data_IF_349983695747
#
_entry.id   IF_349983695747
#
_cell.length_a   1.000
_cell.length_b   1.000
_cell.length_c   1.000
_cell.angle_alpha   90.00
_cell.angle_beta   90.00
_cell.angle_gamma   90.00
#
_symmetry.space_group_name_H-M   'P 1'
#
loop_
_entity.id
_entity.type
_entity.pdbx_description
1 polymer ?
#
# COMPACT_ATOMS: atom_id res chain seq x y z
N UNK A 1 17.66 2.72 -21.05
CA UNK A 1 18.80 2.97 -21.32
C UNK A 1 19.82 3.84 -19.98
N UNK A 2 21.04 3.41 -19.77
CA UNK A 2 21.15 3.91 -19.02
C UNK A 2 22.01 5.65 -19.21
N UNK A 3 21.11 6.35 -18.46
CA UNK A 3 21.44 7.97 -18.67
C UNK A 3 21.79 8.42 -17.07
N UNK A 4 22.69 9.43 -17.67
CA UNK A 4 22.86 10.04 -16.08
C UNK A 4 21.82 10.87 -15.70
N UNK A 5 21.74 11.00 -14.46
CA UNK A 5 20.64 11.90 -14.05
C UNK A 5 21.08 13.21 -13.73
N UNK A 6 20.04 14.80 -14.86
CA UNK A 6 21.00 15.95 -14.52
C UNK A 6 20.92 16.93 -13.18
N UNK A 7 20.01 15.14 -12.09
CA UNK A 7 20.23 16.21 -10.94
C UNK A 7 21.47 15.14 -9.90
N UNK A 8 22.30 14.47 -10.04
CA UNK A 8 23.29 13.20 -10.09
C UNK A 8 24.54 14.22 -9.44
N UNK A 9 24.89 14.34 -8.87
CA UNK A 9 26.36 14.89 -8.65
C UNK A 9 27.92 14.27 -9.54
N UNK A 10 27.67 13.19 -9.51
CA UNK A 10 28.78 12.82 -10.31
C UNK A 10 28.88 12.24 -11.30
N UNK A 11 27.44 12.38 -11.62
CA UNK A 11 26.75 12.13 -13.76
C UNK A 11 27.33 10.99 -13.69
N UNK A 12 27.37 9.99 -12.83
CA UNK A 12 27.42 8.25 -13.28
C UNK A 12 26.42 7.56 -13.48
N UNK A 13 26.36 6.94 -15.13
CA UNK A 13 24.83 6.65 -15.30
C UNK A 13 24.41 5.35 -14.27
N UNK A 14 23.51 4.99 -14.27
CA UNK A 14 22.76 4.49 -13.18
C UNK A 14 21.74 3.27 -14.06
N UNK A 15 22.25 1.80 -13.99
CA UNK A 15 21.80 0.83 -14.07
C UNK A 15 20.17 0.73 -14.23
N UNK A 16 19.29 0.56 -14.81
CA UNK A 16 17.73 -0.29 -14.37
C UNK A 16 17.97 -1.55 -13.69
N UNK A 17 18.66 -2.16 -12.94
CA UNK A 17 19.15 -3.17 -12.82
C UNK A 17 18.27 -3.59 -11.29
N UNK A 18 17.43 -4.11 -10.92
CA UNK A 18 16.35 -4.60 -9.89
C UNK A 18 17.58 -4.70 -8.72
N UNK A 19 17.48 -3.60 -7.91
CA UNK A 19 18.26 -3.79 -6.92
C UNK A 19 18.02 -4.62 -5.38
N UNK A 20 16.75 -5.29 -5.81
CA UNK A 20 16.18 -6.12 -4.33
C UNK A 20 14.43 -6.54 -5.11
N UNK A 21 14.40 -7.66 -3.90
CA UNK A 21 12.92 -7.98 -4.05
C UNK A 21 12.59 -6.44 -3.44
N UNK A 22 10.78 -6.37 -3.64
CA UNK A 22 10.32 -5.67 -3.52
C UNK A 22 9.34 -5.41 -2.10
N UNK A 23 9.55 -4.31 -1.36
CA UNK A 23 9.16 -4.07 -0.03
C UNK A 23 7.94 -4.84 0.12
N UNK A 24 7.64 -5.73 0.81
CA UNK A 24 6.34 -6.39 1.34
C UNK A 24 4.91 -4.53 1.48
N UNK A 25 3.94 -4.79 1.11
CA UNK A 25 2.80 -3.81 1.43
C UNK A 25 2.87 -3.29 2.20
N UNK A 26 2.66 -4.29 3.56
CA UNK A 26 2.55 -4.38 4.79
C UNK A 26 3.73 -5.31 5.61
N UNK A 27 3.97 -4.26 6.89
CA UNK A 27 4.83 -4.86 7.78
C UNK A 27 4.38 -6.34 8.77
N UNK A 28 5.51 -7.24 8.91
CA UNK A 28 5.16 -8.75 9.37
C UNK A 28 4.16 -8.03 10.70
N UNK A 29 4.62 -7.21 11.28
CA UNK A 29 3.95 -6.82 12.79
C UNK A 29 2.51 -6.41 12.73
N UNK A 30 2.01 -5.75 11.49
CA UNK A 30 0.63 -5.60 11.39
C UNK A 30 -0.37 -6.86 11.76
N UNK A 31 -0.05 -8.01 10.89
CA UNK A 31 -0.15 -9.29 11.58
C UNK A 31 -0.57 -9.70 13.04
N UNK A 32 0.35 -9.19 13.66
CA UNK A 32 0.63 -9.84 15.09
C UNK A 32 -0.21 -8.65 16.31
N UNK A 33 0.09 -7.36 15.67
CA UNK A 33 -0.58 -6.24 16.22
C UNK A 33 -1.96 -5.53 16.07
N UNK A 34 -1.83 -5.50 14.83
CA UNK A 34 -3.77 -5.02 14.23
C UNK A 34 -4.39 -5.73 14.32
N UNK A 35 -6.02 -5.24 14.60
CA UNK A 35 -7.20 -5.82 14.56
C UNK A 35 -7.58 -6.46 13.80
N UNK A 36 -8.22 -7.57 14.14
CA UNK A 36 -8.61 -8.47 13.22
C UNK A 36 -10.18 -7.82 12.05
N UNK A 37 -10.05 -7.86 11.32
CA UNK A 37 -11.67 -7.02 11.18
C UNK A 37 -12.83 -7.79 10.85
N UNK A 38 -13.06 -9.08 11.78
CA UNK A 38 -13.76 -9.96 11.94
C UNK A 38 -14.50 -9.21 13.45
N UNK A 39 -14.69 -8.95 13.56
CA UNK A 39 -15.58 -8.88 15.16
C UNK A 39 -14.87 -7.58 16.17
N UNK A 40 -13.25 -7.75 15.77
CA UNK A 40 -12.41 -6.83 17.26
C UNK A 40 -12.96 -5.99 16.50
N UNK A 41 -12.74 -5.21 18.07
CA UNK A 41 -12.61 -3.55 18.22
C UNK A 41 -11.55 -2.74 17.39
N UNK A 42 -11.39 -1.88 16.45
CA UNK A 42 -9.88 -1.68 15.92
C UNK A 42 -9.72 -0.37 16.70
N UNK A 43 -10.40 0.20 17.36
CA UNK A 43 -10.44 1.57 18.24
C UNK A 43 -9.14 1.48 19.23
N UNK A 44 -8.54 0.66 20.06
CA UNK A 44 -7.44 0.16 21.12
C UNK A 44 -6.16 -0.12 19.88
N UNK A 45 -6.37 -0.52 18.81
CA UNK A 45 -5.10 -0.91 18.04
C UNK A 45 -4.64 0.39 17.33
N UNK A 46 -5.74 1.01 15.90
CA UNK A 46 -6.20 1.64 15.42
C UNK A 46 -5.40 1.33 14.22
N UNK A 47 -5.40 0.36 13.60
CA UNK A 47 -4.85 -0.51 12.03
C UNK A 47 -6.11 -1.72 12.10
N UNK A 48 -5.65 -2.14 11.06
CA UNK A 48 -6.36 -3.29 10.62
C UNK A 48 -5.50 -3.91 9.97
N UNK A 49 -5.62 -5.85 10.09
CA UNK A 49 -4.65 -6.61 9.70
C UNK A 49 -4.95 -6.90 7.82
N UNK A 50 -6.14 -6.38 7.84
CA UNK A 50 -6.54 -6.94 6.02
C UNK A 50 -5.87 -5.56 5.17
N UNK A 51 -5.20 -5.99 4.39
CA UNK A 51 -4.79 -4.58 2.90
C UNK A 51 -6.02 -4.08 2.89
N UNK A 52 -5.77 -2.58 2.60
CA UNK A 52 -6.53 -1.83 1.97
C UNK A 52 -7.95 -1.91 3.18
N UNK A 53 -7.90 -2.16 3.98
CA UNK A 53 -8.87 -1.73 5.23
C UNK A 53 -8.78 -0.66 6.55
N UNK A 54 -9.89 0.21 6.23
CA UNK A 54 -9.72 1.44 7.52
C UNK A 54 -10.47 1.05 8.60
N UNK A 55 -9.82 1.54 9.68
CA UNK A 55 -10.69 1.73 11.03
C UNK A 55 -11.64 2.73 11.36
N UNK A 56 -13.10 1.97 10.76
CA UNK A 56 -13.95 3.20 11.20
C UNK A 56 -14.71 2.97 12.74
N UNK A 57 -14.91 4.15 12.93
CA UNK A 57 -15.85 4.28 13.96
C UNK A 57 -17.29 4.17 13.96
N UNK A 58 -17.89 3.04 15.04
CA UNK A 58 -19.46 3.02 14.67
C UNK A 58 -19.94 3.73 16.11
N UNK A 59 -19.46 3.63 17.17
CA UNK A 59 -19.51 4.32 18.38
C UNK A 59 -18.72 4.72 19.27
N UNK A 60 -18.60 5.54 19.81
CA UNK A 60 -17.27 5.97 20.97
C UNK A 60 -16.86 4.43 21.56
N UNK A 61 -17.38 3.45 21.72
CA UNK A 61 -16.37 2.14 22.17
C UNK A 61 -16.70 1.02 21.41
N UNK A 62 -16.98 1.51 20.14
CA UNK A 62 -16.91 0.08 18.95
C UNK A 62 -16.25 0.80 17.74
N UNK A 63 -15.23 0.10 17.18
CA UNK A 63 -14.86 0.46 15.64
C UNK A 63 -14.90 -0.53 14.97
N UNK A 64 -15.36 -0.81 13.72
CA UNK A 64 -14.57 -1.83 13.33
C UNK A 64 -13.69 -1.71 11.91
N UNK A 65 -12.99 -2.35 10.95
CA UNK A 65 -12.11 -2.60 10.03
C UNK A 65 -13.05 -3.04 8.94
N UNK A 66 -13.20 -1.57 7.93
CA UNK A 66 -13.82 -2.01 6.57
C UNK A 66 -12.90 -1.59 5.38
N UNK A 67 -13.67 -1.96 4.22
CA UNK A 67 -12.78 -1.17 3.32
C UNK A 67 -13.40 0.11 3.13
N UNK A 68 -14.49 0.36 3.46
CA UNK A 68 -15.39 1.63 3.30
C UNK A 68 -16.62 1.50 3.80
N UNK A 69 -16.46 3.10 4.58
CA UNK A 69 -17.26 3.08 5.57
C UNK A 69 -19.24 4.09 4.87
N UNK A 70 -19.71 3.00 4.35
CA UNK A 70 -20.87 4.19 3.65
C UNK A 70 -22.69 3.24 4.22
N UNK A 71 -22.43 2.94 5.68
CA UNK A 71 -23.68 2.74 6.39
C UNK A 71 -24.27 3.72 7.14
N UNK A 72 -25.71 3.92 7.02
CA UNK A 72 -26.41 5.01 8.18
C UNK A 72 -26.50 4.33 9.34
N UNK A 73 -26.23 5.31 9.87
CA UNK A 73 -25.63 5.07 11.47
C UNK A 73 -24.56 4.67 12.32
N UNK A 74 -23.68 4.94 11.58
CA UNK A 74 -22.15 4.82 11.73
C UNK A 74 -21.30 6.36 11.93
N UNK A 75 -20.70 6.77 12.41
CA UNK A 75 -20.03 8.35 12.58
C UNK A 75 -19.04 7.96 11.60
N UNK A 76 -18.24 7.06 10.75
CA UNK A 76 -17.45 6.61 10.07
C UNK A 76 -16.32 7.87 10.25
N UNK A 77 -15.74 7.82 10.96
CA UNK A 77 -14.40 8.54 12.01
C UNK A 77 -13.37 7.40 12.11
N UNK A 78 -12.40 7.49 10.88
CA UNK A 78 -11.27 7.23 11.18
C UNK A 78 -10.29 7.25 11.58
N UNK A 79 -9.83 5.96 12.73
CA UNK A 79 -8.89 5.41 13.47
C UNK A 79 -7.85 5.28 12.78
N UNK A 80 -6.67 5.93 13.29
CA UNK A 80 -5.09 5.38 12.41
C UNK A 80 -5.22 5.78 10.87
N UNK A 81 -3.84 4.97 10.63
CA UNK A 81 -3.72 4.85 8.82
C UNK A 81 -4.52 3.56 8.64
N UNK A 82 -5.11 4.05 7.07
CA UNK A 82 -5.60 2.93 6.41
C UNK A 82 -4.15 1.87 5.91
N UNK A 83 -4.78 0.79 6.02
CA UNK A 83 -3.84 -0.77 5.48
C UNK A 83 -3.59 -0.29 4.35
N UNK A 84 -2.00 -0.33 3.78
CA UNK A 84 -1.79 -0.33 2.72
C UNK A 84 -2.33 -1.60 1.96
N UNK A 85 -2.87 -1.17 1.10
CA UNK A 85 -3.63 -2.35 -0.42
C UNK A 85 -2.38 -2.20 -0.98
N UNK A 86 -1.72 -3.71 -1.45
CA UNK A 86 -0.48 -4.34 -2.41
C UNK A 86 -0.31 -2.62 -3.26
N UNK A 87 1.33 -2.71 -3.23
CA UNK A 87 1.84 -1.88 -3.70
C UNK A 87 1.19 -2.52 -5.56
N UNK A 88 0.24 -1.66 -5.98
CA UNK A 88 0.02 -2.02 -7.45
C UNK A 88 1.10 -2.50 -8.52
N UNK A 89 1.01 -4.26 -8.02
CA UNK A 89 0.88 -4.55 -8.46
C UNK A 89 -0.04 -4.96 -10.46
N UNK A 90 -0.99 -4.28 -9.80
CA UNK A 90 -1.73 -4.11 -11.30
C UNK A 90 -2.83 -3.01 -11.38
N UNK A 91 -2.27 -1.86 -10.69
CA UNK A 91 -2.40 -0.48 -10.78
C UNK A 91 -1.64 0.52 -11.15
N UNK A 92 -0.51 0.03 -11.13
CA UNK A 92 0.71 0.69 -11.81
C UNK A 92 1.20 0.46 -13.40
N UNK A 93 -0.11 -0.08 -14.00
CA UNK A 93 -0.11 -0.57 -15.45
C UNK A 93 -1.43 0.26 -16.21
N UNK A 94 -2.49 1.21 -15.13
CA UNK A 94 -3.37 1.86 -16.11
C UNK A 94 -2.83 3.72 -16.56
N UNK A 95 -1.94 3.65 -17.38
CA UNK A 95 -1.25 4.62 -17.44
C UNK A 95 -0.23 4.61 -18.04
N UNK A 96 0.80 3.49 -18.26
CA UNK A 96 1.82 3.45 -18.83
C UNK A 96 2.01 3.24 -20.38
N UNK A 97 2.06 4.21 -21.24
CA UNK A 97 2.40 3.42 -22.64
C UNK A 97 2.98 1.94 -22.78
N UNK A 98 2.35 1.18 -23.61
CA UNK A 98 3.20 0.09 -23.89
C UNK A 98 4.74 -0.04 -24.57
N UNK A 99 5.25 0.72 -24.57
CA UNK A 99 6.77 1.18 -24.57
C UNK A 99 7.45 0.87 -23.28
N UNK A 100 6.60 1.43 -22.22
CA UNK A 100 7.15 2.17 -20.95
C UNK A 100 7.45 0.16 -20.33
N UNK A 101 6.63 -0.70 -20.60
CA UNK A 101 6.77 -1.93 -20.19
C UNK A 101 8.05 -3.18 -21.04
N UNK A 102 8.20 -2.85 -22.09
CA UNK A 102 9.31 -3.23 -23.25
C UNK A 102 10.26 -2.47 -22.52
N UNK A 103 10.71 -1.70 -22.04
CA UNK A 103 12.03 -0.84 -21.85
C UNK A 103 12.71 -1.45 -20.01
N UNK A 104 11.26 -1.85 -19.46
CA UNK A 104 11.50 -1.86 -17.78
C UNK A 104 11.93 -3.35 -17.45
N UNK A 105 10.85 -4.51 -18.25
CA UNK A 105 11.13 -6.32 -18.54
C UNK A 105 11.93 -6.70 -19.44
N UNK A 106 13.30 -5.62 -19.78
CA UNK A 106 13.91 -6.30 -20.78
C UNK A 106 14.52 -7.89 -20.09
N UNK A 107 13.83 -8.70 -20.97
CA UNK A 107 14.29 -10.11 -22.00
C UNK A 107 14.89 -8.84 -23.27
N UNK A 108 16.40 -9.36 -23.38
CA UNK A 108 16.16 -10.68 -24.32
C UNK A 108 17.62 -10.83 -24.53
N UNK A 109 18.52 -12.09 -24.80
CA UNK A 109 19.45 -12.55 -25.12
C UNK A 109 20.65 -11.59 -25.37
#
# INVERSE_FOLDING_TARGET
TPGPSFSDVDGTPWTCRKLGPTRPATQPWVAEQCADGNGASCLAKGCCKQAGEQCYKKTDYYGSCKPSCNQPGWSCETVGTRTPSQPAEEEEARGLPEWAFAQCSGAET
#
